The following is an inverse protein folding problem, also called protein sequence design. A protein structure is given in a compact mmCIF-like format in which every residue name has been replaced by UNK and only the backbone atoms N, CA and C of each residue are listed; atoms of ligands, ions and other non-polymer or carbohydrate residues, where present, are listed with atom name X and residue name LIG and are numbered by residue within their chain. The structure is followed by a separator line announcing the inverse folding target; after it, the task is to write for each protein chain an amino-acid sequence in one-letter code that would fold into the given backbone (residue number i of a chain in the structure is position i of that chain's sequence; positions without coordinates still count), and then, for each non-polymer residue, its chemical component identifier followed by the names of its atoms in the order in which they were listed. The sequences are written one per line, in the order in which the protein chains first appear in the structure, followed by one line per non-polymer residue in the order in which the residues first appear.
data_IF_080658123817
#
_entry.id   IF_080658123817
#
_cell.length_a   1.000
_cell.length_b   1.000
_cell.length_c   1.000
_cell.angle_alpha   90.00
_cell.angle_beta   90.00
_cell.angle_gamma   90.00
#
_symmetry.space_group_name_H-M   'P 1'
#
loop_
_entity.id
_entity.type
_entity.pdbx_description
1 polymer ?
#
# COMPACT_ATOMS: atom_id res chain seq x y z
N UNK A 1 -6.47 -12.51 17.84
CA UNK A 1 -5.58 -13.44 17.01
C UNK A 1 -6.85 -14.63 16.27
N UNK A 2 -7.82 -13.52 16.03
CA UNK A 2 -9.29 -14.28 14.92
C UNK A 2 -9.46 -14.28 13.66
N UNK A 3 -8.26 -13.39 12.57
CA UNK A 3 -8.83 -13.53 11.43
C UNK A 3 -8.07 -14.61 10.73
N UNK A 4 -6.41 -14.99 11.14
CA UNK A 4 -6.01 -15.95 10.54
C UNK A 4 -6.36 -17.46 10.60
N UNK A 5 -6.82 -17.76 11.61
CA UNK A 5 -7.70 -19.01 11.66
C UNK A 5 -9.32 -18.99 10.36
N UNK A 6 -9.81 -17.95 10.81
CA UNK A 6 -11.39 -17.55 9.82
C UNK A 6 -10.45 -17.75 8.58
N UNK A 7 -9.47 -17.06 7.84
CA UNK A 7 -8.81 -17.22 6.29
C UNK A 7 -8.48 -18.74 6.28
N UNK A 8 -7.91 -19.20 6.97
CA UNK A 8 -7.49 -20.80 6.96
C UNK A 8 -8.99 -21.46 6.80
N UNK A 9 -9.96 -21.73 7.87
CA UNK A 9 -10.98 -22.25 7.88
C UNK A 9 -12.14 -22.17 6.32
N UNK A 10 -11.60 -20.86 5.58
CA UNK A 10 -12.45 -21.16 4.49
C UNK A 10 -11.57 -21.16 3.01
N UNK A 11 -10.16 -21.17 3.75
CA UNK A 11 -9.13 -21.69 2.42
C UNK A 11 -8.87 -20.50 1.77
N UNK A 12 -8.81 -19.19 2.62
CA UNK A 12 -8.39 -17.91 1.97
C UNK A 12 -6.87 -17.88 1.88
N UNK A 13 -6.19 -17.42 1.35
CA UNK A 13 -5.08 -17.09 0.89
C UNK A 13 -4.89 -15.86 1.39
N UNK A 14 -3.49 -15.84 2.38
CA UNK A 14 -3.03 -14.27 3.19
C UNK A 14 -1.51 -14.24 3.17
N UNK A 15 -1.24 -12.76 3.32
CA UNK A 15 0.24 -12.64 3.71
C UNK A 15 0.64 -12.58 5.20
N UNK A 16 1.84 -13.01 5.61
CA UNK A 16 2.08 -13.44 6.93
C UNK A 16 1.84 -12.45 7.88
N UNK A 17 2.63 -11.13 7.02
CA UNK A 17 2.93 -9.45 7.52
C UNK A 17 2.20 -8.85 6.71
N UNK A 18 1.98 -7.47 6.86
CA UNK A 18 1.12 -6.57 6.74
C UNK A 18 1.69 -5.70 6.82
N UNK A 19 2.00 -4.29 5.76
CA UNK A 19 2.40 -2.86 5.91
C UNK A 19 1.90 -1.81 5.64
N UNK A 20 0.88 -1.31 6.42
CA UNK A 20 0.01 -0.20 6.44
C UNK A 20 0.03 1.20 6.36
N UNK A 21 -0.61 1.80 7.71
CA UNK A 21 -0.10 3.14 7.93
C UNK A 21 1.29 3.64 8.31
N UNK A 22 2.34 2.38 8.92
CA UNK A 22 3.10 2.94 8.65
C UNK A 22 4.20 3.72 7.46
N UNK A 23 3.97 2.93 6.21
CA UNK A 23 4.48 3.79 4.77
C UNK A 23 3.13 4.48 4.47
N UNK A 24 1.78 4.63 5.06
CA UNK A 24 1.19 5.86 4.22
C UNK A 24 1.55 7.10 3.98
N UNK A 25 1.26 7.96 2.50
CA UNK A 25 1.59 8.93 2.00
C UNK A 25 3.31 9.31 1.92
N UNK A 26 3.44 10.33 3.00
CA UNK A 26 4.75 11.12 3.28
C UNK A 26 5.58 10.16 4.22
N UNK A 27 5.24 9.45 4.35
CA UNK A 27 6.33 8.54 5.74
C UNK A 27 6.75 7.01 4.40
N UNK A 28 6.21 7.01 3.35
CA UNK A 28 6.77 6.01 2.12
C UNK A 28 8.33 6.68 1.77
N UNK A 29 9.06 6.33 2.36
CA UNK A 29 10.76 6.73 2.68
C UNK A 29 11.46 5.83 2.71
N UNK A 30 12.89 5.57 2.02
CA UNK A 30 13.36 4.54 2.18
C UNK A 30 13.85 3.71 3.72
N UNK A 31 14.43 4.76 4.89
CA UNK A 31 14.25 4.83 6.38
C UNK A 31 13.14 3.84 6.61
N UNK A 32 12.15 4.71 6.46
CA UNK A 32 10.97 3.87 7.17
C UNK A 32 10.25 2.06 6.98
N UNK A 33 10.19 2.70 5.16
CA UNK A 33 10.73 0.98 4.46
C UNK A 33 11.56 0.02 4.85
N UNK A 34 12.77 0.06 5.57
CA UNK A 34 13.41 -0.47 6.01
C UNK A 34 13.60 -0.76 7.35
N UNK A 35 13.19 0.69 8.33
CA UNK A 35 12.77 0.27 9.22
C UNK A 35 11.74 -1.19 9.82
N UNK A 36 10.76 -1.16 9.03
CA UNK A 36 9.21 -1.89 8.42
C UNK A 36 9.49 -2.99 8.36
N UNK A 37 10.50 -3.57 7.06
CA UNK A 37 11.00 -5.07 7.46
C UNK A 37 12.36 -5.70 8.01
N UNK A 38 12.81 -4.43 8.30
CA UNK A 38 14.18 -5.21 9.35
C UNK A 38 13.50 -5.77 10.85
N UNK A 39 11.96 -5.34 10.79
CA UNK A 39 11.32 -5.65 12.24
C UNK A 39 10.69 -7.15 11.91
N UNK A 40 10.74 -7.93 10.80
CA UNK A 40 10.25 -9.36 9.81
C UNK A 40 11.00 -10.30 9.84
N UNK A 41 11.47 -10.83 11.13
CA UNK A 41 12.38 -12.25 11.04
C UNK A 41 11.45 -13.34 10.45
N UNK A 42 12.10 -14.14 9.59
CA UNK A 42 11.93 -15.29 8.88
C UNK A 42 10.10 -15.11 8.50
N UNK A 43 10.02 -14.36 7.67
CA UNK A 43 9.10 -13.72 7.18
C UNK A 43 8.86 -14.15 5.24
N UNK A 44 8.56 -14.71 4.50
CA UNK A 44 8.25 -15.37 3.04
C UNK A 44 7.61 -14.41 2.22
N UNK A 45 6.70 -13.57 3.08
CA UNK A 45 5.88 -12.27 2.14
C UNK A 45 5.30 -11.72 2.99
N UNK A 46 5.40 -10.40 2.32
CA UNK A 46 5.00 -9.21 2.97
C UNK A 46 3.81 -8.62 1.70
N UNK A 47 2.81 -8.38 2.63
CA UNK A 47 1.70 -7.28 1.91
C UNK A 47 1.87 -5.80 2.00
N UNK A 48 2.31 -5.02 1.00
CA UNK A 48 2.48 -3.48 1.29
C UNK A 48 1.33 -2.72 0.89
N UNK A 49 0.64 -2.46 1.64
CA UNK A 49 -0.78 -1.11 0.82
C UNK A 49 -0.32 0.24 0.86
N UNK A 50 -0.24 0.20 -0.55
CA UNK A 50 -0.18 1.85 -0.83
C UNK A 50 -1.54 2.46 -1.88
N UNK A 51 -1.58 3.42 -2.13
CA UNK A 51 -2.52 4.53 -2.53
C UNK A 51 -1.82 5.49 -3.65
N UNK A 52 -1.29 4.88 -4.29
CA UNK A 52 -0.66 5.90 -5.61
C UNK A 52 -0.98 6.65 -6.63
N UNK A 53 -1.12 7.68 -6.48
CA UNK A 53 -1.79 8.44 -8.11
C UNK A 53 -1.64 9.88 -7.96
N UNK A 54 -2.01 10.62 -8.67
CA UNK A 54 -2.51 11.91 -8.74
C UNK A 54 -3.84 11.98 -7.26
N UNK A 55 -3.60 13.57 -7.12
CA UNK A 55 -4.80 13.88 -6.13
C UNK A 55 -5.77 14.22 -6.72
N UNK A 56 -6.95 13.69 -6.19
CA UNK A 56 -8.53 13.99 -6.76
C UNK A 56 -8.61 15.12 -6.12
N UNK A 57 -9.29 15.81 -7.28
CA UNK A 57 -9.97 17.22 -6.92
C UNK A 57 -11.03 17.40 -6.86
N UNK A 58 -11.89 18.01 -5.42
CA UNK A 58 -12.94 17.90 -4.72
C UNK A 58 -13.66 19.19 -5.63
N UNK A 59 -14.96 18.80 -6.20
CA UNK A 59 -15.84 19.72 -7.18
C UNK A 59 -16.95 20.14 -6.26
N UNK A 60 -17.23 21.63 -6.68
CA UNK A 60 -18.56 21.99 -5.67
C UNK A 60 -19.64 21.78 -5.90
N UNK A 61 -19.79 21.09 -7.65
CA UNK A 61 -21.43 20.56 -7.88
C UNK A 61 -21.10 19.07 -7.32
N UNK A 62 -21.62 18.07 -6.55
CA UNK A 62 -22.04 17.06 -6.06
C UNK A 62 -21.97 15.99 -7.24
N UNK A 63 -22.50 16.26 -8.13
CA UNK A 63 -23.00 15.09 -9.50
C UNK A 63 -21.38 14.58 -10.17
N UNK A 64 -20.13 15.89 -9.78
CA UNK A 64 -19.11 15.53 -10.48
C UNK A 64 -17.78 14.98 -9.50
N UNK A 65 -18.22 14.86 -8.33
CA UNK A 65 -17.60 13.85 -7.30
C UNK A 65 -17.80 12.69 -7.05
N UNK A 66 -17.73 11.84 -8.49
CA UNK A 66 -17.64 10.62 -8.67
C UNK A 66 -15.90 10.22 -8.66
N UNK A 67 -15.45 10.88 -8.70
CA UNK A 67 -13.98 9.74 -8.65
C UNK A 67 -13.55 9.93 -7.15
N UNK A 68 -12.46 8.51 -7.26
CA UNK A 68 -12.71 7.47 -5.67
C UNK A 68 -13.52 6.74 -5.66
N UNK A 69 -14.12 6.34 -4.57
CA UNK A 69 -14.63 5.31 -4.09
C UNK A 69 -16.19 5.51 -4.76
N UNK A 70 -16.88 7.04 -5.26
CA UNK A 70 -18.06 6.65 -5.50
C UNK A 70 -18.80 7.71 -4.28
N UNK A 71 -18.02 7.85 -3.24
CA UNK A 71 -18.38 9.07 -2.00
C UNK A 71 -19.53 10.10 -2.59
N UNK A 72 -20.74 10.32 -2.14
CA UNK A 72 -21.43 10.85 -2.78
C UNK A 72 -20.89 12.96 -1.59
N UNK A 73 -20.15 12.49 -0.82
CA UNK A 73 -19.10 13.86 -0.40
C UNK A 73 -17.96 14.42 -1.08
N UNK A 74 -17.38 13.27 -2.24
CA UNK A 74 -16.13 12.72 -2.95
C UNK A 74 -14.87 12.78 -1.92
N UNK A 75 -14.18 13.39 -2.47
CA UNK A 75 -12.80 12.24 -2.34
C UNK A 75 -12.21 13.02 -1.13
N UNK A 76 -11.91 12.09 0.06
CA UNK A 76 -11.24 12.00 0.78
C UNK A 76 -10.04 12.91 0.94
N UNK A 77 -9.87 13.37 2.59
CA UNK A 77 -8.13 14.31 2.60
C UNK A 77 -7.30 13.76 2.53
N UNK A 78 -7.00 12.36 2.35
CA UNK A 78 -5.81 11.66 1.56
C UNK A 78 -6.03 11.80 0.25
N UNK A 79 -6.92 11.38 -0.28
CA UNK A 79 -7.40 11.21 -1.37
C UNK A 79 -6.53 12.57 -1.96
N UNK A 80 -6.83 13.80 -1.67
CA UNK A 80 -7.27 15.09 -2.35
C UNK A 80 -5.38 15.51 -1.91
N UNK A 81 -4.67 14.78 -1.35
CA UNK A 81 -3.01 15.43 -0.92
C UNK A 81 -2.39 15.13 -1.98
N UNK A 82 -0.88 15.48 -1.74
CA UNK A 82 -0.01 14.98 -2.89
C UNK A 82 0.92 14.24 -2.19
N UNK A 83 0.25 13.70 -0.45
CA UNK A 83 1.05 12.44 -0.80
C UNK A 83 0.38 10.89 -1.41
N UNK A 84 -0.43 10.66 -2.32
CA UNK A 84 -0.72 9.68 -3.44
C UNK A 84 0.43 9.78 -4.78
N UNK A 85 0.63 11.49 -4.70
CA UNK A 85 1.80 11.74 -5.67
C UNK A 85 3.47 11.10 -5.27
N UNK A 86 3.33 11.51 -4.17
CA UNK A 86 4.38 11.01 -3.31
C UNK A 86 4.68 9.28 -3.15
N UNK A 87 3.87 8.61 -2.88
CA UNK A 87 3.89 7.25 -3.02
C UNK A 87 4.21 6.72 -4.42
N UNK A 88 3.43 7.45 -5.54
CA UNK A 88 3.64 7.14 -7.05
C UNK A 88 4.99 6.96 -7.07
N UNK A 89 5.77 8.03 -7.27
CA UNK A 89 7.01 8.62 -7.03
C UNK A 89 7.70 7.39 -6.37
N UNK A 90 7.32 7.35 -5.41
CA UNK A 90 8.30 6.42 -4.62
C UNK A 90 8.70 4.92 -5.45
N UNK A 91 7.30 4.30 -5.61
CA UNK A 91 7.09 3.29 -6.50
C UNK A 91 7.69 3.04 -7.60
N UNK A 92 7.91 4.29 -8.70
CA UNK A 92 7.99 4.03 -9.09
C UNK A 92 9.74 4.09 -9.55
N UNK A 93 10.19 4.74 -8.80
CA UNK A 93 11.69 5.27 -8.78
C UNK A 93 12.77 3.98 -8.70
N UNK A 94 14.24 4.35 -9.45
CA UNK A 94 14.77 3.73 -8.89
C UNK A 94 15.88 3.33 -7.97
N UNK A 95 15.33 4.27 -6.85
CA UNK A 95 16.19 3.79 -5.37
C UNK A 95 15.52 2.96 -4.79
N UNK A 96 13.82 2.22 -4.89
CA UNK A 96 13.11 1.49 -4.63
C UNK A 96 13.23 0.22 -4.98
N UNK A 97 13.68 0.56 -6.48
CA UNK A 97 13.80 -0.58 -7.48
C UNK A 97 15.17 -1.25 -7.01
N UNK A 98 16.08 -0.63 -7.05
CA UNK A 98 17.07 -0.94 -6.14
C UNK A 98 17.69 -1.64 -5.08
N UNK A 99 16.68 -1.21 -4.34
CA UNK A 99 16.31 -1.67 -2.96
C UNK A 99 15.86 -3.36 -2.98
N UNK A 100 14.86 -3.40 -3.94
CA UNK A 100 14.33 -4.68 -3.95
C UNK A 100 15.53 -5.67 -4.42
N UNK A 101 16.12 -5.11 -5.27
CA UNK A 101 17.75 -5.90 -6.47
C UNK A 101 18.43 -6.67 -4.95
N UNK A 102 18.79 -5.23 -4.03
CA UNK A 102 19.83 -5.39 -3.07
C UNK A 102 19.78 -6.57 -2.09
N UNK A 103 18.27 -6.58 -1.61
CA UNK A 103 17.63 -7.43 -0.79
C UNK A 103 16.81 -8.54 -1.47
N UNK A 104 17.16 -9.15 -2.56
CA UNK A 104 16.80 -10.23 -3.33
C UNK A 104 15.17 -10.46 -2.79
N UNK A 105 14.36 -9.20 -3.10
CA UNK A 105 12.76 -9.76 -2.91
C UNK A 105 12.18 -9.37 -4.69
N UNK A 106 11.45 -9.82 -4.14
CA UNK A 106 10.94 -10.31 -6.06
C UNK A 106 8.74 -9.92 -5.61
N UNK A 107 8.53 -9.16 -6.36
CA UNK A 107 7.04 -8.97 -6.30
C UNK A 107 6.08 -9.60 -6.84
N UNK A 108 5.13 -10.15 -5.66
CA UNK A 108 4.34 -11.38 -5.64
C UNK A 108 2.95 -10.91 -6.06
N UNK A 109 2.13 -11.58 -6.61
CA UNK A 109 0.47 -11.59 -6.68
C UNK A 109 0.13 -12.59 -5.60
N UNK A 110 -1.25 -12.06 -5.49
CA UNK A 110 -2.19 -13.64 -4.70
C UNK A 110 -2.62 -14.28 -4.75
N UNK A 111 -2.36 -15.03 -5.47
CA UNK A 111 -2.22 -16.73 -6.76
C UNK A 111 -0.60 -16.98 -6.64
N UNK A 112 0.05 -16.15 -5.81
CA UNK A 112 1.17 -16.74 -5.84
C UNK A 112 1.53 -17.58 -4.49
N UNK A 113 0.63 -17.08 -3.55
CA UNK A 113 0.73 -17.28 -2.03
C UNK A 113 0.77 -18.56 -2.09
N UNK A 114 1.27 -19.45 -1.37
CA UNK A 114 0.82 -21.02 -1.30
C UNK A 114 -0.44 -21.25 -0.59
#
# INVERSE_FOLDING_TARGET
MKAKEIFSSYSLKYTQKFIGMALMGKNQTMESLDQSLSSFEDCKNVEFMVHPGYRTIKHTNESNNLEGCGDPDGPDLFSQSSDREHEMFFLTSDEFKGYLMVHNYELLKFSDLS
#
